data_IF_402151047599
#
_entry.id   IF_402151047599
#
_cell.length_a   1.000
_cell.length_b   1.000
_cell.length_c   1.000
_cell.angle_alpha   90.00
_cell.angle_beta   90.00
_cell.angle_gamma   90.00
#
_symmetry.space_group_name_H-M   'P 1'
#
loop_
_entity.id
_entity.type
_entity.pdbx_description
1 polymer ?
#
# COMPACT_ATOMS: atom_id res chain seq x y z
N UNK A 1 14.41 -25.55 -3.92
CA UNK A 1 13.02 -24.72 -3.27
C UNK A 1 12.22 -24.39 -4.08
N UNK A 2 10.83 -25.07 -3.74
CA UNK A 2 10.34 -25.16 -5.11
C UNK A 2 9.61 -23.28 -5.34
N UNK A 3 9.96 -23.06 -6.72
CA UNK A 3 9.30 -21.56 -7.12
C UNK A 3 8.08 -21.18 -6.57
N UNK A 4 7.86 -20.10 -6.05
CA UNK A 4 6.56 -19.46 -5.18
C UNK A 4 5.42 -20.11 -6.15
N UNK A 5 3.91 -20.40 -6.63
CA UNK A 5 3.67 -20.34 -7.23
C UNK A 5 2.41 -19.07 -8.06
N UNK A 6 2.94 -18.87 -8.81
CA UNK A 6 2.19 -16.94 -9.50
C UNK A 6 0.93 -17.49 -9.32
N UNK A 7 0.39 -16.39 -9.33
CA UNK A 7 -1.08 -16.20 -9.14
C UNK A 7 -1.73 -16.04 -10.43
N UNK A 8 -2.92 -16.78 -10.39
CA UNK A 8 -3.51 -17.12 -11.78
C UNK A 8 -4.91 -15.71 -12.45
N UNK A 9 -5.24 -15.60 -13.41
CA UNK A 9 -5.72 -14.23 -13.67
C UNK A 9 -6.63 -13.47 -13.24
N UNK A 10 -7.35 -15.03 -12.75
CA UNK A 10 -8.46 -14.45 -11.94
C UNK A 10 -8.24 -14.04 -10.72
N UNK A 11 -7.24 -14.63 -9.70
CA UNK A 11 -7.08 -14.04 -8.44
C UNK A 11 -6.13 -12.76 -8.64
N UNK A 12 -5.23 -12.18 -9.56
CA UNK A 12 -5.33 -10.89 -10.17
C UNK A 12 -6.45 -10.30 -10.22
N UNK A 13 -7.27 -10.20 -11.07
CA UNK A 13 -8.22 -9.60 -11.40
C UNK A 13 -8.97 -8.95 -9.82
N UNK A 14 -9.38 -10.18 -8.75
CA UNK A 14 -10.04 -10.79 -7.68
C UNK A 14 -9.45 -9.23 -7.03
N UNK A 15 -8.27 -9.45 -6.78
CA UNK A 15 -7.14 -8.59 -6.05
C UNK A 15 -7.35 -7.22 -6.46
N UNK A 16 -7.48 -6.76 -7.82
CA UNK A 16 -7.58 -5.14 -8.20
C UNK A 16 -9.02 -4.81 -7.33
N UNK A 17 -10.12 -5.52 -7.00
CA UNK A 17 -11.04 -5.04 -7.03
C UNK A 17 -11.55 -5.24 -5.11
N UNK A 18 -10.26 -5.35 -4.51
CA UNK A 18 -10.16 -5.66 -2.93
C UNK A 18 -10.14 -4.29 -2.52
N UNK A 19 -10.51 -3.87 -1.19
CA UNK A 19 -11.39 -2.72 -0.69
C UNK A 19 -10.06 -2.45 0.03
N UNK A 20 -8.64 -3.24 0.22
CA UNK A 20 -8.00 -3.16 1.12
C UNK A 20 -6.59 -2.65 -0.05
N UNK A 21 -6.82 -3.27 -1.27
CA UNK A 21 -6.02 -3.15 -2.35
C UNK A 21 -6.61 -1.28 -2.71
N UNK A 22 -7.71 -1.04 -3.10
CA UNK A 22 -8.15 0.35 -3.19
C UNK A 22 -7.85 1.30 -2.52
N UNK A 23 -7.98 0.96 -0.97
CA UNK A 23 -7.25 1.88 0.36
C UNK A 23 -5.73 2.29 -0.61
N UNK A 24 -5.38 1.51 0.26
CA UNK A 24 -3.55 1.07 -0.17
C UNK A 24 -3.35 2.45 -2.04
N UNK A 25 -3.91 1.91 -2.53
CA UNK A 25 -3.53 2.78 -3.88
C UNK A 25 -3.91 4.49 -3.70
N UNK A 26 -5.03 4.96 -2.79
CA UNK A 26 -5.41 5.95 -2.14
C UNK A 26 -4.60 6.60 -1.20
N UNK A 27 -4.10 5.88 0.05
CA UNK A 27 -3.09 5.98 1.34
C UNK A 27 -1.53 6.25 0.58
N UNK A 28 -1.08 5.72 -0.60
CA UNK A 28 0.25 5.70 -0.81
C UNK A 28 0.86 6.57 -0.65
N UNK A 29 0.85 7.99 -0.90
CA UNK A 29 1.41 8.82 -0.96
C UNK A 29 1.45 9.92 1.00
N UNK A 30 1.03 9.02 1.61
CA UNK A 30 0.84 9.80 3.29
C UNK A 30 1.99 9.49 3.47
N UNK A 31 2.20 10.84 4.15
CA UNK A 31 3.69 11.20 5.05
C UNK A 31 4.44 9.82 5.93
N UNK A 32 5.84 9.83 5.77
CA UNK A 32 6.32 8.98 6.59
C UNK A 32 5.86 8.44 8.23
N UNK A 33 5.32 9.79 9.06
CA UNK A 33 5.05 9.41 9.98
C UNK A 33 3.26 8.51 9.96
N UNK A 34 2.82 8.01 9.43
CA UNK A 34 1.99 7.26 9.55
C UNK A 34 2.11 6.03 10.62
N UNK A 35 3.84 5.27 10.20
CA UNK A 35 4.47 4.43 11.35
C UNK A 35 4.32 5.05 12.39
N UNK A 36 4.40 6.02 12.92
CA UNK A 36 4.09 6.37 14.31
C UNK A 36 2.68 6.29 14.99
N UNK A 37 1.62 6.42 13.81
CA UNK A 37 0.54 5.93 14.42
C UNK A 37 -0.25 4.51 13.87
N UNK A 38 0.40 3.52 14.04
CA UNK A 38 -0.01 2.46 13.81
C UNK A 38 -0.51 1.45 15.07
N UNK A 39 -1.54 1.13 15.21
CA UNK A 39 -2.34 0.57 16.47
C UNK A 39 -1.23 -0.50 16.94
N UNK A 40 -0.22 -1.52 15.87
CA UNK A 40 0.34 -2.54 15.94
C UNK A 40 1.60 -2.03 17.01
N UNK A 41 1.68 -0.87 17.76
CA UNK A 41 2.87 -0.39 18.49
C UNK A 41 2.35 -0.62 19.82
N UNK A 42 0.81 -0.80 20.32
CA UNK A 42 0.23 -1.20 21.03
C UNK A 42 0.06 -2.68 21.16
N UNK A 43 0.13 -3.45 20.89
CA UNK A 43 0.37 -5.25 20.64
C UNK A 43 1.37 -5.51 20.77
N UNK A 44 1.55 -7.13 21.17
CA UNK A 44 2.95 -8.00 21.22
C UNK A 44 3.10 -7.81 19.56
N UNK A 45 4.17 -7.46 19.37
CA UNK A 45 4.33 -7.87 17.47
C UNK A 45 4.72 -9.23 17.01
N UNK A 46 4.47 -9.86 17.85
CA UNK A 46 4.41 -11.45 17.62
C UNK A 46 3.20 -11.84 17.07
N UNK A 47 1.84 -10.83 17.62
CA UNK A 47 0.88 -10.76 16.96
C UNK A 47 0.43 -11.21 15.13
N UNK A 48 1.79 -10.22 14.66
CA UNK A 48 1.39 -9.83 13.64
C UNK A 48 2.69 -10.69 12.68
N UNK A 49 2.74 -12.08 13.26
CA UNK A 49 3.93 -12.78 12.49
C UNK A 49 3.53 -14.28 12.79
N UNK A 50 2.29 -14.50 12.59
CA UNK A 50 2.03 -15.82 12.95
C UNK A 50 2.40 -17.06 12.10
N UNK A 51 2.73 -18.39 12.76
CA UNK A 51 3.31 -19.42 12.36
C UNK A 51 2.52 -19.65 11.28
N UNK A 52 2.81 -20.45 9.99
CA UNK A 52 2.32 -20.82 8.82
C UNK A 52 1.43 -21.74 9.15
N UNK A 53 0.81 -22.18 9.88
CA UNK A 53 -0.32 -23.03 10.90
C UNK A 53 -1.53 -22.59 11.40
N UNK A 54 -0.91 -21.08 12.45
CA UNK A 54 -1.36 -20.34 13.05
C UNK A 54 -2.90 -19.69 12.44
N UNK A 55 -3.65 -19.02 12.79
CA UNK A 55 -4.43 -18.13 12.59
C UNK A 55 -3.83 -16.71 12.76
N UNK A 56 -4.16 -15.86 11.39
CA UNK A 56 -4.14 -14.14 11.41
C UNK A 56 -5.17 -13.65 11.94
N UNK A 57 -6.36 -14.19 12.09
CA UNK A 57 -7.14 -13.30 12.69
C UNK A 57 -7.33 -12.55 13.60
N UNK A 58 -6.55 -12.20 14.56
CA UNK A 58 -6.67 -11.58 15.49
C UNK A 58 -5.60 -10.07 15.12
N UNK A 59 -4.57 -10.61 14.33
CA UNK A 59 -4.03 -9.27 13.73
C UNK A 59 -4.51 -8.54 12.15
N UNK A 60 -5.43 -9.37 11.75
CA UNK A 60 -6.31 -8.53 10.85
C UNK A 60 -7.17 -8.13 11.55
N UNK A 61 -8.28 -8.36 12.59
CA UNK A 61 -8.69 -7.82 13.01
C UNK A 61 -8.38 -6.47 13.78
N UNK A 62 -7.01 -6.34 14.39
CA UNK A 62 -6.40 -5.44 15.03
C UNK A 62 -6.53 -4.38 13.34
N UNK A 63 -5.71 -4.81 12.37
CA UNK A 63 -5.53 -3.73 10.73
C UNK A 63 -7.06 -2.96 10.80
N UNK A 64 -7.81 -4.18 10.55
CA UNK A 64 -8.95 -3.23 10.54
C UNK A 64 -9.76 -2.10 10.74
N UNK A 65 -9.43 -2.06 12.60
CA UNK A 65 -9.44 -0.55 13.14
C UNK A 65 -8.14 0.16 13.12
N UNK A 66 -7.20 -0.03 12.24
CA UNK A 66 -6.18 0.92 12.36
C UNK A 66 -6.07 1.91 11.05
N UNK A 67 -5.97 3.03 11.72
CA UNK A 67 -6.10 4.41 10.62
C UNK A 67 -5.21 4.89 9.84
N UNK A 68 -4.10 3.92 9.71
CA UNK A 68 -2.88 3.59 8.63
C UNK A 68 -2.67 2.06 8.37
N UNK A 69 -4.09 1.79 8.47
CA UNK A 69 -3.98 0.28 6.98
C UNK A 69 -3.42 0.44 5.91
N UNK A 70 -4.03 1.27 5.14
CA UNK A 70 -3.98 1.58 3.72
C UNK A 70 -2.16 2.14 2.93
N UNK A 71 -1.50 3.23 3.77
CA UNK A 71 -0.56 3.34 4.05
C UNK A 71 0.33 2.05 4.52
N UNK A 72 -0.15 1.49 5.15
CA UNK A 72 0.80 0.31 5.82
C UNK A 72 0.76 -0.85 4.75
N UNK A 73 -0.28 -0.98 4.15
CA UNK A 73 -0.66 -2.19 2.67
C UNK A 73 0.51 -1.51 1.46
N UNK A 74 0.05 -0.25 1.38
CA UNK A 74 0.71 0.62 0.27
C UNK A 74 2.48 -0.16 -0.08
N UNK A 75 3.01 0.30 1.57
CA UNK A 75 4.38 0.05 1.97
C UNK A 75 4.70 -1.25 2.07
N UNK A 76 3.97 -2.11 2.05
CA UNK A 76 4.27 -3.95 2.19
C UNK A 76 4.31 -4.23 0.55
N UNK A 77 3.65 -3.70 -0.08
CA UNK A 77 2.78 -3.82 -1.81
C UNK A 77 4.42 -3.11 -2.10
N UNK A 78 5.00 -2.52 -2.38
CA UNK A 78 6.09 -1.53 -2.66
C UNK A 78 7.41 -2.34 -2.23
N UNK A 79 7.49 -2.72 -1.09
CA UNK A 79 8.65 -3.15 -0.38
C UNK A 79 8.61 -5.47 -1.54
N UNK A 80 7.47 -5.32 -1.23
CA UNK A 80 7.63 -6.63 -1.56
C UNK A 80 7.30 -7.96 -0.66
N UNK A 81 8.30 -8.76 -0.63
CA UNK A 81 8.24 -9.61 0.18
C UNK A 81 8.74 -9.89 1.76
N UNK A 82 7.28 -9.29 2.01
CA UNK A 82 6.88 -8.95 3.50
C UNK A 82 6.81 -10.17 4.43
N UNK A 83 7.07 -10.69 5.26
CA UNK A 83 6.25 -11.58 6.38
C UNK A 83 5.38 -10.88 7.00
N UNK A 84 4.57 -11.83 7.51
CA UNK A 84 3.15 -11.57 8.79
C UNK A 84 2.34 -11.05 7.54
N UNK A 85 1.66 -10.22 8.90
CA UNK A 85 0.42 -9.72 8.44
C UNK A 85 0.48 -8.29 8.14
N UNK A 86 0.31 -7.28 7.35
CA UNK A 86 0.63 -5.96 7.26
C UNK A 86 -0.83 -5.22 6.19
N UNK A 87 -1.58 -4.08 6.83
CA UNK A 87 -2.48 -3.53 6.21
C UNK A 87 -4.00 -4.60 6.08
N UNK A 88 -3.82 -5.46 7.30
CA UNK A 88 -5.02 -6.52 6.85
C UNK A 88 -4.25 -7.84 6.20
N UNK A 89 -3.40 -7.98 5.73
CA UNK A 89 -3.62 -8.83 4.55
C UNK A 89 -2.55 -10.14 4.93
N UNK A 90 -1.95 -11.12 4.80
CA UNK A 90 -1.32 -12.52 4.70
C UNK A 90 -0.28 -12.00 3.83
N UNK A 91 0.85 -12.56 4.06
CA UNK A 91 1.93 -12.53 2.96
C UNK A 91 1.00 -13.68 1.61
N UNK A 92 0.58 -14.68 1.66
CA UNK A 92 -0.58 -15.18 0.73
C UNK A 92 -1.26 -15.00 -0.52
N UNK A 93 -2.08 -13.22 0.62
CA UNK A 93 -2.97 -12.57 -0.12
C UNK A 93 -2.66 -12.09 -0.69
N UNK A 94 -1.26 -10.91 -0.28
CA UNK A 94 -0.43 -10.09 -0.66
C UNK A 94 0.03 -10.63 -2.07
N UNK A 95 0.00 -11.91 -2.35
CA UNK A 95 0.89 -12.69 -3.69
C UNK A 95 0.41 -12.12 -4.89
N UNK A 96 -1.27 -11.84 -5.36
CA UNK A 96 -2.07 -11.71 -6.26
C UNK A 96 -1.66 -9.85 -6.40
N UNK A 97 -1.74 -9.17 -5.01
CA UNK A 97 -2.12 -7.91 -4.93
C UNK A 97 -0.68 -7.49 -5.44
N UNK A 98 0.80 -8.03 -5.31
CA UNK A 98 1.63 -7.29 -5.42
C UNK A 98 1.52 -7.06 -7.54
N UNK A 99 0.79 -8.33 -8.22
CA UNK A 99 1.02 -8.29 -9.24
C UNK A 99 0.03 -7.35 -10.09
N UNK A 100 -1.24 -6.75 -9.23
CA UNK A 100 -2.03 -5.78 -9.54
C UNK A 100 -1.37 -4.74 -8.73
N UNK A 101 -0.84 -4.33 -8.05
CA UNK A 101 -0.21 -3.25 -7.45
C UNK A 101 1.20 -2.81 -8.71
N UNK A 102 1.71 -3.71 -9.34
CA UNK A 102 3.04 -3.39 -10.25
C UNK A 102 2.11 -3.24 -11.99
N UNK A 103 1.08 -3.84 -11.47
CA UNK A 103 0.54 -2.87 -13.10
C UNK A 103 -0.21 -2.09 -13.11
N UNK A 104 -0.32 -1.15 -11.71
CA UNK A 104 -1.01 0.08 -11.74
C UNK A 104 0.00 1.08 -11.74
N UNK A 105 1.94 0.71 -10.80
CA UNK A 105 2.62 1.64 -11.27
C UNK A 105 2.91 1.99 -13.10
N UNK A 106 2.87 1.19 -13.93
CA UNK A 106 3.22 1.00 -15.20
C UNK A 106 2.19 1.76 -16.27
N UNK A 107 0.84 2.13 -15.25
CA UNK A 107 -0.62 2.80 -15.89
C UNK A 107 -0.14 4.49 -15.35
N UNK A 108 0.11 4.46 -14.37
CA UNK A 108 0.41 5.63 -13.38
C UNK A 108 1.59 6.36 -14.06
N UNK A 109 2.55 5.49 -15.12
CA UNK A 109 3.73 6.91 -15.41
C UNK A 109 3.59 7.13 -16.58
N UNK A 110 2.86 7.07 -17.26
CA UNK A 110 2.04 7.87 -18.09
C UNK A 110 1.49 9.12 -17.99
N UNK A 111 0.96 9.51 -16.55
CA UNK A 111 -0.01 10.10 -16.09
C UNK A 111 1.35 11.49 -15.48
N UNK A 112 2.34 11.08 -15.29
CA UNK A 112 3.07 12.01 -14.66
C UNK A 112 4.16 13.46 -15.58
N UNK A 113 3.70 13.02 -16.82
CA UNK A 113 4.36 14.17 -17.73
C UNK A 113 3.37 15.20 -18.50
N UNK A 114 2.21 15.65 -17.55
CA UNK A 114 1.23 16.73 -17.52
C UNK A 114 0.84 17.45 -16.59
N UNK A 115 2.01 17.89 -15.95
CA UNK A 115 1.84 19.12 -15.18
C UNK A 115 2.01 20.17 -16.39
N UNK A 116 0.85 21.26 -15.79
CA UNK A 116 0.83 22.50 -16.68
C UNK A 116 2.19 23.02 -16.40
N UNK A 117 2.95 23.86 -17.71
CA UNK A 117 4.02 24.87 -16.95
C UNK A 117 3.97 25.35 -15.88
N UNK A 118 4.47 25.45 -14.67
CA UNK A 118 3.89 26.38 -14.40
C UNK A 118 4.77 27.71 -15.19
N UNK A 119 3.66 29.12 -15.26
CA UNK A 119 3.39 30.14 -15.87
C UNK A 119 4.44 31.04 -14.67
N UNK A 120 5.77 31.10 -15.16
CA UNK A 120 6.63 32.25 -14.82
C UNK A 120 6.01 33.53 -14.32
N UNK A 121 5.60 33.66 -12.77
CA UNK A 121 5.23 34.77 -12.17
C UNK A 121 6.45 36.01 -12.43
N UNK A 122 6.29 36.22 -13.64
CA UNK A 122 7.24 37.24 -13.80
C UNK A 122 6.62 38.61 -13.09
N UNK A 123 7.65 38.96 -12.08
CA UNK A 123 7.62 40.17 -11.04
C UNK A 123 7.07 41.50 -11.92
N UNK A 124 6.43 41.30 -12.64
CA UNK A 124 5.76 42.83 -13.45
C UNK A 124 6.08 43.98 -11.80
N UNK A 125 7.40 44.85 -11.41
CA UNK A 125 7.25 45.82 -10.45
C UNK A 125 6.48 46.68 -11.23
N UNK A 126 5.53 46.84 -10.97
CA UNK A 126 4.57 48.37 -11.13
C UNK A 126 5.05 48.96 -10.27
N UNK A 127 5.52 50.83 -11.15
CA UNK A 127 6.21 51.63 -10.59
C UNK A 127 4.89 52.53 -9.95
N UNK A 128 5.29 52.86 -8.55
CA UNK A 128 4.61 53.62 -7.57
C UNK A 128 4.76 55.37 -7.97
N UNK A 129 3.77 55.70 -8.29
CA UNK A 129 3.62 57.56 -8.94
C UNK A 129 4.05 58.32 -8.08
#
# INVERSE_FOLDING_TARGET
MTRARMPRPHEVAAARRDPRLLRASAERQLDEAWRTRGLCQTVDPETFFPAPSEPADTAIALCRTCDVQGACLAWALEVGDCHGVWGGTTPRERRAMLVAWRGQLTRGAETIDSGPPMRDLSLELVPVS
#
